data_IF_993056699420
#
_entry.id   IF_993056699420
#
_cell.length_a   1.000
_cell.length_b   1.000
_cell.length_c   1.000
_cell.angle_alpha   90.00
_cell.angle_beta   90.00
_cell.angle_gamma   90.00
#
_symmetry.space_group_name_H-M   'P 1'
#
loop_
_entity.id
_entity.type
_entity.pdbx_description
1 polymer ?
#
# COMPACT_ATOMS: atom_id res chain seq x y z
N UNK A 1 -11.46 10.18 -17.22
CA UNK A 1 -11.97 8.60 -16.22
C UNK A 1 -12.61 9.00 -15.34
N UNK A 2 -13.57 8.28 -14.84
CA UNK A 2 -13.84 8.43 -13.45
C UNK A 2 -13.14 7.57 -12.41
N UNK A 3 -12.74 8.34 -11.38
CA UNK A 3 -11.89 7.63 -10.32
C UNK A 3 -12.39 7.38 -8.96
N UNK A 4 -11.67 6.58 -8.42
CA UNK A 4 -12.55 6.30 -6.66
C UNK A 4 -11.90 6.00 -5.90
N UNK A 5 -11.98 6.33 -4.69
CA UNK A 5 -11.19 5.85 -3.18
C UNK A 5 -9.78 6.02 -2.94
N UNK A 6 -9.24 7.85 -3.64
CA UNK A 6 -7.97 8.04 -4.00
C UNK A 6 -7.32 8.16 -2.35
N UNK A 7 -6.50 7.40 -2.03
CA UNK A 7 -5.53 7.71 -1.00
C UNK A 7 -4.32 7.22 -1.07
N UNK A 8 -3.35 8.82 -0.46
CA UNK A 8 -1.91 8.31 -0.73
C UNK A 8 -1.04 7.51 0.11
N UNK A 9 0.09 6.66 -0.56
CA UNK A 9 0.69 5.67 0.16
C UNK A 9 2.03 6.45 0.47
N UNK A 10 2.63 5.15 1.11
CA UNK A 10 4.35 5.60 1.45
C UNK A 10 4.96 5.87 0.62
N UNK A 11 5.10 5.49 -0.63
CA UNK A 11 5.49 6.69 -1.56
C UNK A 11 5.84 7.64 -2.26
N UNK A 12 4.39 8.19 -1.69
CA UNK A 12 3.92 9.18 -1.84
C UNK A 12 3.00 9.85 -3.14
N UNK A 13 2.89 8.41 -4.18
CA UNK A 13 2.08 8.19 -4.80
C UNK A 13 0.78 7.99 -4.46
N UNK A 14 -0.38 7.72 -5.68
CA UNK A 14 -2.01 7.93 -4.90
C UNK A 14 -2.23 6.53 -5.26
N UNK A 15 -2.85 5.61 -4.87
CA UNK A 15 -3.42 4.18 -5.20
C UNK A 15 -4.56 4.86 -4.98
N UNK A 16 -5.53 4.30 -6.39
CA UNK A 16 -7.13 4.69 -6.56
C UNK A 16 -7.85 3.79 -7.71
N UNK A 17 -8.67 3.72 -7.37
CA UNK A 17 -9.70 2.76 -8.13
C UNK A 17 -10.15 3.81 -9.68
N UNK A 18 -10.01 3.70 -10.84
CA UNK A 18 -10.50 3.94 -11.95
C UNK A 18 -11.12 3.00 -13.08
N UNK A 19 -12.23 3.66 -13.26
CA UNK A 19 -13.18 3.26 -14.29
C UNK A 19 -12.54 3.12 -16.02
N UNK A 20 -11.81 1.27 -15.75
CA UNK A 20 -11.75 0.88 -17.49
C UNK A 20 -12.83 0.02 -18.27
N UNK A 21 -12.71 0.93 -19.31
CA UNK A 21 -14.07 0.26 -20.13
C UNK A 21 -14.58 -1.08 -20.50
N UNK A 22 -13.28 -2.05 -20.81
CA UNK A 22 -13.53 -3.04 -20.51
C UNK A 22 -13.33 -3.93 -19.42
N UNK A 23 -12.56 -3.27 -18.11
CA UNK A 23 -12.76 -3.80 -17.00
C UNK A 23 -13.70 -3.71 -16.10
N UNK A 24 -14.33 -2.63 -16.09
CA UNK A 24 -14.85 -1.86 -14.85
C UNK A 24 -14.04 -1.17 -14.36
N UNK A 25 -14.38 -0.85 -12.74
CA UNK A 25 -13.50 -0.28 -11.83
C UNK A 25 -12.23 -1.30 -11.29
N UNK A 26 -10.98 -1.29 -11.66
CA UNK A 26 -9.41 -1.43 -11.62
C UNK A 26 -8.78 -1.03 -10.16
N UNK A 27 -7.83 -1.59 -10.20
CA UNK A 27 -7.00 -0.64 -8.83
C UNK A 27 -5.48 -0.21 -9.39
N UNK A 28 -5.23 1.34 -9.45
CA UNK A 28 -3.99 1.42 -9.85
C UNK A 28 -3.62 2.55 -8.94
N UNK A 29 -2.34 2.76 -9.43
CA UNK A 29 -1.23 3.70 -8.93
C UNK A 29 -0.86 5.06 -9.40
N UNK A 30 -1.29 6.24 -9.32
CA UNK A 30 -1.12 7.16 -10.35
C UNK A 30 0.32 7.82 -8.95
N UNK A 31 1.27 8.52 -9.88
CA UNK A 31 2.72 8.89 -9.90
C UNK A 31 2.87 10.11 -10.98
N UNK A 32 3.37 11.16 -9.89
CA UNK A 32 4.13 11.91 -10.97
C UNK A 32 5.12 11.81 -12.15
N UNK A 33 5.74 10.82 -11.81
CA UNK A 33 7.22 9.96 -12.07
C UNK A 33 6.35 9.14 -13.25
N UNK A 34 5.03 8.77 -13.74
CA UNK A 34 4.62 7.39 -14.32
C UNK A 34 5.15 7.69 -15.83
N UNK A 35 5.76 6.48 -16.09
CA UNK A 35 6.04 6.61 -17.70
C UNK A 35 5.72 6.96 -18.95
N UNK A 36 4.35 6.42 -18.51
CA UNK A 36 2.88 6.97 -19.71
C UNK A 36 2.44 8.42 -19.11
N UNK A 37 1.49 8.72 -19.63
CA UNK A 37 0.92 10.12 -19.87
C UNK A 37 -0.27 10.16 -18.83
N UNK A 38 -1.50 8.99 -19.39
CA UNK A 38 -2.22 8.93 -18.16
C UNK A 38 -2.15 8.50 -16.36
N UNK A 39 -0.93 8.11 -15.95
CA UNK A 39 -0.22 8.14 -14.88
C UNK A 39 -0.13 9.75 -13.71
N UNK A 40 0.75 10.00 -14.91
CA UNK A 40 1.01 11.85 -14.55
C UNK A 40 0.00 12.87 -14.37
N UNK A 41 -1.59 12.54 -15.63
CA UNK A 41 -2.27 13.13 -15.56
C UNK A 41 -3.52 12.86 -14.40
N UNK A 42 -3.59 12.00 -14.05
CA UNK A 42 -4.41 11.53 -13.48
C UNK A 42 -3.63 11.94 -11.90
N UNK A 43 -2.25 12.05 -11.60
CA UNK A 43 -1.46 12.27 -10.30
C UNK A 43 -1.79 13.78 -10.02
N UNK A 44 -2.07 14.57 -11.31
CA UNK A 44 -2.20 15.68 -11.36
C UNK A 44 -3.55 15.96 -11.25
N UNK A 45 -4.58 15.57 -11.39
CA UNK A 45 -5.68 15.71 -11.59
C UNK A 45 -6.24 16.05 -9.71
N UNK A 46 -6.35 14.87 -9.37
CA UNK A 46 -6.31 13.77 -8.21
C UNK A 46 -5.68 14.81 -7.09
N UNK A 47 -4.33 15.14 -7.20
CA UNK A 47 -3.72 16.28 -6.54
C UNK A 47 -4.44 17.72 -6.11
N UNK A 48 -5.46 17.84 -6.78
CA UNK A 48 -6.41 19.46 -7.08
C UNK A 48 -7.43 18.77 -5.91
N UNK A 49 -8.05 17.79 -5.94
CA UNK A 49 -9.30 17.11 -5.13
C UNK A 49 -8.73 17.62 -3.83
N UNK A 50 -9.59 17.87 -2.78
CA UNK A 50 -9.74 17.91 -1.47
C UNK A 50 -10.47 16.37 -1.27
N UNK A 51 -10.48 15.67 -1.54
CA UNK A 51 -11.09 14.56 -0.94
C UNK A 51 -9.88 13.36 -1.05
N UNK A 52 -8.91 13.26 -1.33
CA UNK A 52 -7.78 12.47 -1.06
C UNK A 52 -7.34 12.00 0.03
N UNK A 53 -7.75 10.91 0.30
CA UNK A 53 -7.21 10.56 1.57
C UNK A 53 -5.99 10.46 2.23
N UNK A 54 -5.20 10.88 3.00
CA UNK A 54 -4.12 10.46 3.50
C UNK A 54 -3.08 9.55 3.91
N UNK A 55 -2.62 9.09 3.81
CA UNK A 55 -1.64 7.93 4.37
C UNK A 55 -1.49 7.27 5.84
N UNK A 56 -2.08 6.25 6.07
CA UNK A 56 -1.57 5.67 7.71
C UNK A 56 -0.62 4.85 7.32
N UNK A 57 -0.41 4.38 8.23
CA UNK A 57 0.88 3.38 8.22
C UNK A 57 0.50 2.45 8.93
N UNK A 58 0.44 1.38 9.05
CA UNK A 58 0.57 0.48 9.45
C UNK A 58 0.62 -0.11 11.14
N UNK A 59 -0.04 -0.76 11.76
CA UNK A 59 0.12 -0.36 13.14
C UNK A 59 1.92 -1.58 13.15
N UNK A 60 2.67 -1.45 14.33
CA UNK A 60 4.31 -1.47 14.18
C UNK A 60 3.82 -3.06 14.47
N UNK A 61 3.98 -3.80 13.55
CA UNK A 61 4.50 -5.55 13.92
C UNK A 61 4.38 -5.79 15.06
N UNK A 62 3.74 -6.89 15.49
CA UNK A 62 3.80 -7.06 16.86
C UNK A 62 5.04 -8.26 16.69
N UNK A 63 5.94 -7.64 17.41
CA UNK A 63 7.56 -8.26 17.83
C UNK A 63 7.08 -9.96 18.64
N UNK A 64 7.23 -11.27 17.23
CA UNK A 64 7.28 -11.82 17.96
C UNK A 64 8.40 -12.05 19.04
N UNK A 65 7.85 -12.21 20.22
CA UNK A 65 8.53 -12.73 21.83
C UNK A 65 9.28 -13.98 21.42
N UNK A 66 11.01 -13.74 20.95
CA UNK A 66 11.23 -15.24 20.99
C UNK A 66 11.36 -16.07 21.92
N UNK A 67 10.56 -17.59 21.49
CA UNK A 67 9.98 -18.62 22.57
C UNK A 67 11.62 -19.25 23.21
N UNK A 68 12.11 -19.29 23.84
CA UNK A 68 13.24 -19.67 24.33
C UNK A 68 13.64 -20.60 24.63
N UNK A 69 13.48 -21.66 23.51
CA UNK A 69 13.69 -23.26 23.12
C UNK A 69 14.47 -23.67 24.58
N UNK A 70 13.55 -24.48 25.09
CA UNK A 70 14.45 -25.39 26.51
C UNK A 70 15.29 -26.22 26.17
N UNK A 71 16.45 -25.90 25.59
CA UNK A 71 17.29 -27.01 25.40
C UNK A 71 17.39 -28.21 26.86
N UNK A 72 16.67 -29.14 26.43
CA UNK A 72 16.77 -30.15 27.82
C UNK A 72 17.83 -30.33 27.59
N UNK A 73 18.69 -30.20 29.25
CA UNK A 73 19.62 -30.99 28.99
C UNK A 73 19.46 -32.49 29.58
N UNK A 74 20.10 -33.25 28.42
CA UNK A 74 20.14 -34.87 28.33
C UNK A 74 21.15 -35.34 29.37
N UNK A 75 20.66 -35.34 30.72
CA UNK A 75 21.58 -35.90 31.57
C UNK A 75 21.16 -37.48 31.52
N UNK A 76 22.07 -37.90 30.70
CA UNK A 76 22.98 -39.60 31.28
C UNK A 76 23.53 -39.82 32.74
N UNK A 77 22.73 -40.74 32.84
CA UNK A 77 23.97 -41.58 33.84
C UNK A 77 24.09 -43.15 33.52
N UNK A 78 25.67 -43.48 33.73
CA UNK A 78 25.76 -44.96 33.93
C UNK A 78 27.27 -44.74 33.80
#
# INVERSE_FOLDING_TARGET
MEYRNATYNQAGTIDVEIDHADFGWIPFTASPDDPEPLGRELYEEITKDSSVAAYVPPPPARQQVANPLSRHASSTPA
#
